data_IF_394912364989
#
_entry.id   IF_394912364989
#
_cell.length_a   1.000
_cell.length_b   1.000
_cell.length_c   1.000
_cell.angle_alpha   90.00
_cell.angle_beta   90.00
_cell.angle_gamma   90.00
#
_symmetry.space_group_name_H-M   'P 1'
#
loop_
_entity.id
_entity.type
_entity.pdbx_description
1 polymer ?
#
# COMPACT_ATOMS: atom_id res chain seq x y z
N UNK A 1 7.47 1.02 13.34
CA UNK A 1 6.00 1.34 13.05
C UNK A 1 5.38 0.17 11.52
N UNK A 2 4.38 -1.18 12.17
CA UNK A 2 3.76 -1.24 10.53
C UNK A 2 3.14 -0.86 9.79
N UNK A 3 3.18 -0.42 8.91
CA UNK A 3 2.15 0.16 8.13
C UNK A 3 1.41 -1.02 7.48
N UNK A 4 0.69 -1.11 7.32
CA UNK A 4 -0.74 -1.63 6.91
C UNK A 4 -1.08 -0.89 5.30
N UNK A 5 -0.75 -1.43 4.30
CA UNK A 5 -1.33 -0.75 2.74
C UNK A 5 -2.55 -1.21 2.47
N UNK A 6 -2.97 -0.58 2.10
CA UNK A 6 -4.30 -0.97 1.52
C UNK A 6 -5.30 -2.00 1.95
N UNK A 7 -5.06 -1.32 3.27
CA UNK A 7 -6.89 -1.82 4.21
C UNK A 7 -7.93 -1.27 3.92
N UNK A 8 -8.27 -0.19 2.92
CA UNK A 8 -8.97 0.77 2.37
C UNK A 8 -9.32 0.31 0.72
N UNK A 9 -8.28 0.24 0.27
CA UNK A 9 -8.31 0.36 -0.89
C UNK A 9 -6.97 -0.59 -2.06
N UNK A 10 -7.10 -1.18 -2.37
CA UNK A 10 -6.10 -1.83 -3.23
C UNK A 10 -5.43 -1.01 -4.13
N UNK A 11 -4.13 -0.58 -3.15
CA UNK A 11 -2.99 0.32 -3.34
C UNK A 11 -1.90 -0.19 -4.61
N UNK A 12 -1.57 -0.99 -4.49
CA UNK A 12 -1.07 -2.10 -5.35
C UNK A 12 -1.34 -2.04 -6.65
N UNK A 13 -2.89 -2.27 -6.82
CA UNK A 13 -3.35 -2.42 -7.96
C UNK A 13 -4.01 -0.72 -8.72
N UNK A 14 -4.69 -0.02 -7.80
CA UNK A 14 -5.01 1.44 -7.89
C UNK A 14 -4.25 2.59 -7.87
N UNK A 15 -3.26 2.71 -6.99
CA UNK A 15 -2.72 3.52 -6.48
C UNK A 15 -1.22 3.62 -6.23
N UNK A 16 -0.83 2.66 -6.74
CA UNK A 16 1.20 2.75 -6.98
C UNK A 16 1.34 3.64 -7.09
N UNK A 17 1.08 4.38 -7.56
CA UNK A 17 1.86 5.89 -7.83
C UNK A 17 1.77 7.25 -6.93
N UNK A 18 0.25 7.03 -6.27
CA UNK A 18 0.51 8.06 -5.61
C UNK A 18 0.86 7.49 -4.22
N UNK A 19 1.21 5.84 -3.85
CA UNK A 19 1.86 5.34 -2.83
C UNK A 19 3.09 5.68 -2.75
N UNK A 20 4.27 5.92 -4.33
CA UNK A 20 5.36 6.47 -4.35
C UNK A 20 5.43 7.75 -3.91
N UNK A 21 4.89 8.16 -4.70
CA UNK A 21 4.24 9.64 -4.40
C UNK A 21 4.86 9.85 -2.73
N UNK A 22 4.00 9.57 -1.52
CA UNK A 22 3.98 9.49 -0.77
C UNK A 22 5.41 9.05 0.01
N UNK A 23 5.78 7.52 -0.17
CA UNK A 23 7.00 7.45 -0.01
C UNK A 23 8.00 8.46 0.02
N UNK A 24 8.18 9.00 -0.92
CA UNK A 24 8.95 10.41 -1.81
C UNK A 24 9.38 11.61 -1.24
N UNK A 25 7.34 11.87 -0.67
CA UNK A 25 7.63 12.58 0.51
C UNK A 25 8.04 12.49 1.75
N UNK A 26 8.03 11.36 2.70
CA UNK A 26 8.16 10.80 3.84
C UNK A 26 6.91 11.06 4.31
N UNK A 27 5.92 11.12 4.29
CA UNK A 27 4.78 11.07 5.32
C UNK A 27 3.45 10.95 4.22
N UNK A 28 2.05 10.89 4.57
CA UNK A 28 1.00 11.06 4.63
C UNK A 28 -0.09 11.55 5.36
N UNK A 29 -1.18 11.36 5.49
CA UNK A 29 -2.80 11.56 6.25
C UNK A 29 -3.50 11.19 5.90
N UNK A 30 -3.95 10.28 7.65
CA UNK A 30 -4.80 9.21 7.40
C UNK A 30 -5.86 10.46 8.62
N UNK A 31 -7.17 9.98 7.89
CA UNK A 31 -8.61 10.38 8.63
C UNK A 31 -9.11 9.37 9.03
N UNK A 32 -9.44 9.68 10.73
CA UNK A 32 -10.11 8.58 11.47
C UNK A 32 -11.56 8.22 10.99
N UNK A 33 -12.03 6.94 11.06
CA UNK A 33 -13.42 6.64 10.47
C UNK A 33 -14.26 6.85 11.76
N UNK A 34 -14.04 7.19 12.43
CA UNK A 34 -14.39 7.33 13.63
C UNK A 34 -14.60 8.33 14.31
N UNK A 35 -13.84 9.77 13.40
CA UNK A 35 -14.36 10.62 13.59
C UNK A 35 -13.63 12.11 12.21
N UNK A 36 -14.24 11.90 11.56
CA UNK A 36 -13.93 12.53 10.19
C UNK A 36 -12.99 13.55 10.01
N UNK A 37 -12.94 14.26 11.30
CA UNK A 37 -12.83 15.64 11.52
C UNK A 37 -10.54 15.73 12.28
N UNK A 38 -10.78 14.50 12.60
CA UNK A 38 -9.46 13.78 13.08
C UNK A 38 -8.89 13.74 11.88
N UNK A 39 -7.31 14.18 11.59
CA UNK A 39 -6.63 14.22 10.72
C UNK A 39 -5.13 13.89 11.23
N UNK A 40 -4.61 12.64 11.19
CA UNK A 40 -3.30 12.34 11.38
C UNK A 40 -2.38 12.26 10.55
N UNK A 41 -1.12 12.96 10.46
CA UNK A 41 0.00 12.70 9.92
C UNK A 41 0.81 11.40 10.30
N UNK A 42 1.17 10.61 9.35
CA UNK A 42 1.95 9.45 9.62
C UNK A 42 3.31 9.50 9.17
N UNK A 43 4.01 9.83 9.50
CA UNK A 43 5.79 9.39 9.09
C UNK A 43 5.95 8.43 8.56
N UNK A 44 6.67 7.85 7.15
CA UNK A 44 6.62 6.76 6.41
C UNK A 44 7.94 6.49 6.30
N UNK A 45 8.96 7.47 6.43
CA UNK A 45 10.20 7.21 6.41
C UNK A 45 10.86 5.99 6.84
N UNK A 46 11.97 5.47 6.39
CA UNK A 46 12.53 3.78 6.34
C UNK A 46 13.04 3.63 7.69
N UNK A 47 13.70 5.33 8.46
CA UNK A 47 13.94 4.79 10.34
C UNK A 47 12.58 4.66 11.33
N UNK A 48 10.97 5.19 10.25
CA UNK A 48 10.22 4.78 11.23
C UNK A 48 9.29 3.51 11.02
N UNK A 49 9.37 3.04 10.24
CA UNK A 49 8.12 1.86 9.12
C UNK A 49 9.31 0.83 9.67
N UNK A 50 8.89 -0.14 10.05
CA UNK A 50 9.92 -1.34 10.00
C UNK A 50 9.49 -2.27 8.94
N UNK A 51 8.17 -2.18 8.56
CA UNK A 51 7.61 -3.16 7.45
C UNK A 51 6.71 -2.79 7.17
N UNK A 52 6.12 -2.85 5.38
CA UNK A 52 4.99 -2.48 4.75
C UNK A 52 4.44 -3.49 4.49
N UNK A 53 3.07 -3.64 4.80
CA UNK A 53 2.05 -4.99 4.30
C UNK A 53 1.24 -4.02 3.25
N UNK A 54 1.38 -5.28 2.05
CA UNK A 54 0.29 -4.93 0.83
C UNK A 54 -0.74 -5.88 0.68
N UNK A 55 -1.97 -5.45 0.59
CA UNK A 55 -2.68 -6.36 0.67
C UNK A 55 -3.26 -6.00 -1.29
N UNK A 56 -3.52 -6.69 -2.39
CA UNK A 56 -4.08 -6.71 -3.58
C UNK A 56 -4.21 -8.17 -4.10
N UNK A 57 -5.37 -7.94 -4.61
CA UNK A 57 -5.25 -9.18 -5.97
C UNK A 57 -4.64 -8.59 -7.54
N UNK A 58 -4.15 -7.68 -7.48
CA UNK A 58 -3.17 -7.38 -8.90
C UNK A 58 -1.86 -6.76 -8.53
N UNK A 59 -0.59 -7.71 -7.96
CA UNK A 59 0.44 -6.89 -7.68
C UNK A 59 0.95 -6.27 -9.18
N UNK A 60 0.35 -6.16 -10.30
CA UNK A 60 1.41 -6.07 -11.41
C UNK A 60 1.83 -5.26 -11.33
N UNK A 61 0.85 -3.63 -11.29
CA UNK A 61 0.84 -2.11 -11.52
C UNK A 61 2.45 -2.06 -10.63
N UNK A 62 2.82 -2.54 -9.28
CA UNK A 62 3.67 -1.75 -8.70
C UNK A 62 4.64 -2.73 -9.51
N UNK A 63 4.79 -4.00 -9.59
CA UNK A 63 6.09 -5.02 -9.47
C UNK A 63 7.55 -3.97 -10.73
N UNK A 64 7.16 -3.17 -11.38
CA UNK A 64 7.98 -2.91 -12.10
C UNK A 64 9.14 -1.77 -11.57
N UNK A 65 8.19 -1.12 -10.07
CA UNK A 65 8.96 -0.09 -9.54
C UNK A 65 9.02 -0.30 -7.89
N UNK A 66 9.71 -1.81 -7.95
CA UNK A 66 9.67 -2.23 -6.28
C UNK A 66 11.35 -1.47 -5.78
N UNK A 67 11.74 -0.75 -6.48
CA UNK A 67 13.30 -0.32 -6.78
C UNK A 67 13.33 1.08 -5.84
N UNK A 68 11.77 1.70 -5.90
CA UNK A 68 11.77 3.25 -5.34
C UNK A 68 11.05 2.84 -3.72
N UNK A 69 11.10 1.39 -3.19
CA UNK A 69 10.90 1.08 -1.71
C UNK A 69 11.80 0.43 -1.54
N UNK A 70 12.99 -0.27 -1.95
CA UNK A 70 14.31 -0.51 -1.72
C UNK A 70 14.83 -1.00 -0.12
N UNK A 71 14.62 0.16 0.16
CA UNK A 71 14.78 0.62 1.82
C UNK A 71 14.07 0.19 2.87
N UNK A 72 12.72 -0.26 2.60
CA UNK A 72 11.95 -0.89 3.02
C UNK A 72 11.51 -2.38 3.61
N UNK A 73 11.67 -2.80 4.62
CA UNK A 73 10.81 -4.21 4.43
C UNK A 73 9.30 -4.58 4.57
N UNK A 74 9.73 -5.25 3.54
CA UNK A 74 8.22 -5.26 2.91
C UNK A 74 7.10 -6.69 2.03
N UNK A 75 6.63 -7.18 2.65
CA UNK A 75 5.95 -8.49 1.70
C UNK A 75 4.14 -7.95 0.92
N UNK A 76 4.14 -9.04 -0.13
CA UNK A 76 2.23 -8.64 -0.52
C UNK A 76 1.88 -10.27 -0.15
N UNK A 77 0.49 -9.66 0.59
CA UNK A 77 -0.54 -10.76 0.68
C UNK A 77 -1.57 -10.69 -0.83
N UNK A 78 -1.25 -11.62 -1.53
CA UNK A 78 -2.63 -12.06 -2.30
C UNK A 78 -3.45 -12.99 -1.92
N UNK A 79 -4.32 -12.54 -2.53
CA UNK A 79 -5.89 -13.82 -2.26
C UNK A 79 -6.28 -14.40 -4.14
N UNK A 80 -5.91 -15.40 -4.15
CA UNK A 80 -6.50 -15.91 -5.53
C UNK A 80 -7.73 -17.01 -5.59
N UNK A 81 -8.62 -16.55 -5.79
CA UNK A 81 -9.47 -17.15 -5.77
C UNK A 81 -10.01 -18.21 -7.06
N UNK A 82 -10.77 -19.52 -6.96
CA UNK A 82 -10.88 -19.87 -8.20
C UNK A 82 -12.21 -19.87 -8.97
N UNK A 83 -12.13 -18.10 -9.30
CA UNK A 83 -13.18 -18.30 -10.39
C UNK A 83 -12.67 -17.82 -11.85
N UNK A 84 -13.30 -18.15 -13.17
CA UNK A 84 -12.26 -17.96 -13.73
C UNK A 84 -12.04 -16.19 -14.08
N UNK A 85 -11.67 -16.37 -15.49
CA UNK A 85 -11.19 -15.13 -15.99
C UNK A 85 -12.38 -13.93 -16.61
N UNK A 86 -13.63 -14.30 -16.47
CA UNK A 86 -15.02 -13.57 -16.75
C UNK A 86 -14.60 -12.67 -15.53
N UNK A 87 -14.37 -13.06 -14.10
CA UNK A 87 -14.61 -12.45 -12.50
C UNK A 87 -12.82 -11.91 -12.22
N UNK A 88 -12.03 -12.70 -12.17
CA UNK A 88 -10.09 -12.88 -11.84
C UNK A 88 -9.77 -12.89 -13.05
N UNK A 89 -9.23 -11.87 -13.63
CA UNK A 89 -8.03 -12.00 -15.02
C UNK A 89 -6.47 -12.59 -14.91
N UNK A 90 -6.23 -11.46 -13.47
CA UNK A 90 -4.85 -11.92 -12.59
C UNK A 90 -4.06 -13.13 -12.81
#
# INVERSE_FOLDING_TARGET
MILSVSRRTDIPNYYSEWFYNRVKEGFLYVRNPMNAHQISEIKITPDVVDCIVFWTKNPSPMMKRLDEIKNYKYYFQFTLTGYGNDVEVN
#
